data_IF_940927539849
#
_entry.id   IF_940927539849
#
_cell.length_a   1.000
_cell.length_b   1.000
_cell.length_c   1.000
_cell.angle_alpha   90.00
_cell.angle_beta   90.00
_cell.angle_gamma   90.00
#
_symmetry.space_group_name_H-M   'P 1'
#
loop_
_entity.id
_entity.type
_entity.pdbx_description
1 polymer ?
#
# COMPACT_ATOMS: atom_id res chain seq x y z
N UNK A 1 -25.57 38.48 25.28
CA UNK A 1 -24.06 38.04 25.35
C UNK A 1 -22.66 38.17 25.74
N UNK A 2 -22.26 37.76 26.80
CA UNK A 2 -20.77 38.48 26.94
C UNK A 2 -19.76 38.21 25.74
N UNK A 3 -19.05 39.17 25.62
CA UNK A 3 -17.95 38.96 24.36
C UNK A 3 -17.37 37.90 24.78
N UNK A 4 -16.52 36.88 25.55
CA UNK A 4 -16.13 36.53 25.86
C UNK A 4 -16.49 34.90 25.83
N UNK A 5 -18.25 34.63 25.54
CA UNK A 5 -18.38 33.60 24.26
C UNK A 5 -18.29 33.68 22.70
N UNK A 6 -18.11 34.46 22.10
CA UNK A 6 -18.07 35.25 20.83
C UNK A 6 -16.66 35.09 20.61
N UNK A 7 -15.79 35.11 21.39
CA UNK A 7 -14.11 34.98 21.42
C UNK A 7 -13.78 33.55 21.11
N UNK A 8 -14.33 32.98 22.21
CA UNK A 8 -14.17 31.63 22.63
C UNK A 8 -15.19 30.70 21.32
N UNK A 9 -16.02 31.03 20.88
CA UNK A 9 -16.59 30.20 19.66
C UNK A 9 -15.70 30.81 18.09
N UNK A 10 -15.57 31.65 18.36
CA UNK A 10 -14.75 31.95 16.94
C UNK A 10 -13.14 31.25 17.28
N UNK A 11 -12.56 30.89 18.30
CA UNK A 11 -11.37 30.23 18.50
C UNK A 11 -11.61 28.82 17.69
N UNK A 12 -12.64 28.27 18.17
CA UNK A 12 -13.21 27.00 18.44
C UNK A 12 -13.62 26.79 16.79
N UNK A 13 -13.84 27.99 15.91
CA UNK A 13 -14.41 27.68 14.27
C UNK A 13 -12.92 27.51 13.83
N UNK A 14 -11.56 28.47 13.92
CA UNK A 14 -10.38 28.44 13.69
C UNK A 14 -9.45 27.08 14.04
N UNK A 15 -9.78 26.81 15.92
CA UNK A 15 -9.54 25.34 15.89
C UNK A 15 -9.53 23.77 14.88
N UNK A 16 -11.26 24.56 14.17
CA UNK A 16 -11.84 23.14 13.45
C UNK A 16 -11.38 23.30 11.99
N UNK A 17 -10.91 24.71 11.79
CA UNK A 17 -10.67 24.78 10.37
C UNK A 17 -8.73 23.61 10.18
N UNK A 18 -7.97 24.01 11.55
CA UNK A 18 -7.06 23.73 11.79
C UNK A 18 -7.55 22.01 11.38
N UNK A 19 -8.01 21.88 11.81
CA UNK A 19 -8.51 19.54 11.70
C UNK A 19 -8.93 19.07 10.99
N UNK A 20 -9.52 20.29 9.78
CA UNK A 20 -9.97 20.05 8.80
C UNK A 20 -9.34 19.93 7.85
N UNK A 21 -7.79 20.79 7.63
CA UNK A 21 -6.93 21.07 7.00
C UNK A 21 -6.05 19.68 7.41
N UNK A 22 -5.96 19.51 8.67
CA UNK A 22 -5.18 18.43 8.84
C UNK A 22 -5.60 16.92 8.74
N UNK A 23 -7.03 16.34 8.38
CA UNK A 23 -8.01 15.50 7.97
C UNK A 23 -7.79 15.18 6.51
N UNK A 24 -7.74 16.53 5.26
CA UNK A 24 -7.43 16.93 4.10
C UNK A 24 -6.16 16.07 3.78
N UNK A 25 -4.92 16.74 4.39
CA UNK A 25 -3.67 16.61 4.24
C UNK A 25 -3.52 15.16 4.28
N UNK A 26 -4.08 14.29 5.72
CA UNK A 26 -4.08 12.84 6.12
C UNK A 26 -4.80 12.20 5.12
N UNK A 27 -5.82 12.38 4.53
CA UNK A 27 -6.30 11.96 3.51
C UNK A 27 -5.48 11.37 2.15
N UNK A 28 -5.07 12.98 1.65
CA UNK A 28 -4.30 12.79 0.69
C UNK A 28 -3.08 12.14 0.37
N UNK A 29 -2.51 11.59 1.69
CA UNK A 29 -1.25 11.13 2.15
C UNK A 29 -1.13 9.98 2.43
N UNK A 30 -2.78 9.30 2.65
CA UNK A 30 -2.52 7.73 2.62
C UNK A 30 -3.03 7.23 1.49
N UNK A 31 -3.82 8.19 0.43
CA UNK A 31 -4.14 7.88 -0.95
C UNK A 31 -3.03 8.08 -2.02
N UNK A 32 -2.27 8.78 -1.54
CA UNK A 32 -0.68 9.08 -2.29
C UNK A 32 0.21 7.80 -1.75
N UNK A 33 0.35 7.47 -1.05
CA UNK A 33 0.81 6.22 -0.32
C UNK A 33 0.99 4.68 -1.24
N UNK A 34 -0.94 4.48 -2.01
CA UNK A 34 -1.23 3.13 -2.45
C UNK A 34 -0.89 3.36 -3.77
N UNK A 35 -0.29 2.52 -4.50
CA UNK A 35 -0.08 2.52 -6.16
C UNK A 35 -0.91 2.65 -7.14
N UNK A 36 -0.45 3.74 -7.77
CA UNK A 36 -1.25 4.12 -8.85
C UNK A 36 -2.52 3.00 -9.67
N UNK A 37 -1.53 2.28 -9.64
CA UNK A 37 -3.18 0.89 -10.26
C UNK A 37 -4.20 0.23 -9.74
N UNK A 38 -4.03 0.38 -8.17
CA UNK A 38 -5.12 0.21 -7.22
C UNK A 38 -6.72 1.11 -7.83
N UNK A 39 -7.72 0.55 -7.62
CA UNK A 39 -9.03 1.15 -7.41
C UNK A 39 -8.70 1.99 -6.78
N UNK A 40 -8.25 2.37 -5.74
CA UNK A 40 -8.47 3.60 -4.51
C UNK A 40 -7.90 4.73 -5.13
N UNK A 41 -6.76 4.49 -5.92
CA UNK A 41 -6.44 5.87 -6.71
C UNK A 41 -6.78 6.42 -8.03
N UNK A 42 -7.88 5.44 -8.84
CA UNK A 42 -8.99 6.02 -9.64
C UNK A 42 -10.48 6.87 -9.19
N UNK A 43 -10.99 6.31 -8.13
CA UNK A 43 -11.76 6.65 -7.02
C UNK A 43 -11.29 7.88 -6.07
N UNK A 44 -10.20 8.47 -5.98
CA UNK A 44 -9.40 9.19 -4.88
C UNK A 44 -10.03 10.24 -4.87
N UNK A 45 -10.28 11.07 -6.33
CA UNK A 45 -10.94 12.49 -6.45
C UNK A 45 -12.79 12.38 -5.21
N UNK A 46 -12.89 10.92 -6.03
CA UNK A 46 -14.56 11.09 -5.40
C UNK A 46 -14.59 11.13 -3.64
N UNK A 47 -13.37 10.30 -3.02
CA UNK A 47 -13.30 10.16 -1.54
C UNK A 47 -12.53 11.39 -1.10
N UNK A 48 -11.88 12.25 -1.49
CA UNK A 48 -11.78 13.50 -1.88
C UNK A 48 -12.75 14.53 -1.20
N UNK A 49 -13.91 14.24 -2.28
CA UNK A 49 -15.07 15.21 -2.21
C UNK A 49 -15.83 14.70 -1.18
N UNK A 50 -16.49 13.32 -0.96
CA UNK A 50 -17.30 12.96 0.64
C UNK A 50 -16.76 13.34 1.36
N UNK A 51 -14.90 13.18 1.90
CA UNK A 51 -14.21 13.73 3.09
C UNK A 51 -14.71 15.26 3.28
N UNK A 52 -15.03 16.10 2.08
CA UNK A 52 -15.14 17.82 1.87
C UNK A 52 -16.25 17.56 2.50
N UNK A 53 -17.30 17.24 2.30
CA UNK A 53 -18.92 16.96 2.34
C UNK A 53 -18.84 16.93 3.93
N UNK A 54 -18.34 15.44 4.23
CA UNK A 54 -18.65 15.39 5.90
C UNK A 54 -17.76 16.38 6.93
N UNK A 55 -16.64 17.11 6.61
CA UNK A 55 -16.13 17.89 7.11
C UNK A 55 -16.60 19.17 7.30
N UNK A 56 -17.51 19.64 5.89
CA UNK A 56 -18.42 20.87 5.92
C UNK A 56 -19.81 20.63 6.86
N UNK A 57 -20.13 19.01 6.60
CA UNK A 57 -21.19 18.78 7.83
C UNK A 57 -20.49 18.99 8.97
N UNK A 58 -19.51 17.94 9.62
CA UNK A 58 -19.04 18.39 10.79
C UNK A 58 -18.89 19.76 11.29
N UNK A 59 -18.10 20.83 10.54
CA UNK A 59 -18.52 21.86 10.97
C UNK A 59 -19.43 22.50 11.11
N UNK A 60 -20.30 22.41 10.35
CA UNK A 60 -21.87 22.81 10.48
C UNK A 60 -22.56 22.51 11.98
N UNK A 61 -22.13 21.36 12.55
CA UNK A 61 -22.91 20.91 13.61
C UNK A 61 -22.44 21.13 14.81
N UNK A 62 -20.86 21.51 14.76
CA UNK A 62 -19.98 22.04 15.83
C UNK A 62 -20.47 23.71 16.08
N UNK A 63 -20.65 24.53 15.05
CA UNK A 63 -21.65 25.32 14.29
C UNK A 63 -23.01 25.63 15.35
N UNK A 64 -23.63 24.51 15.11
CA UNK A 64 -25.28 24.32 15.49
C UNK A 64 -24.98 24.43 17.42
N UNK A 65 -24.19 23.59 17.45
CA UNK A 65 -24.28 22.85 19.01
C UNK A 65 -23.33 24.42 19.76
N UNK A 66 -22.33 25.18 19.06
CA UNK A 66 -21.87 26.05 19.91
C UNK A 66 -22.79 27.21 20.33
N UNK A 67 -23.73 27.53 19.04
CA UNK A 67 -23.87 29.19 18.69
C UNK A 67 -25.31 28.94 17.92
N UNK A 68 -26.17 27.89 18.13
CA UNK A 68 -27.95 27.59 18.07
C UNK A 68 -28.04 27.66 16.01
N UNK A 69 -26.75 27.44 14.99
CA UNK A 69 -26.94 27.38 13.82
C UNK A 69 -27.10 28.62 13.36
N UNK A 70 -26.73 29.99 14.17
CA UNK A 70 -26.74 30.97 13.57
C UNK A 70 -25.20 31.65 12.36
N UNK A 71 -25.50 31.71 11.66
CA UNK A 71 -24.23 31.44 11.00
C UNK A 71 -23.95 33.23 10.44
N UNK A 72 -22.70 33.62 10.60
CA UNK A 72 -22.19 34.74 10.63
C UNK A 72 -21.14 35.04 9.55
N UNK A 73 -20.67 36.07 8.60
CA UNK A 73 -19.87 36.10 7.51
C UNK A 73 -18.85 35.85 8.10
N UNK A 74 -18.33 36.09 8.96
CA UNK A 74 -16.86 35.75 9.53
C UNK A 74 -16.33 34.17 10.09
N UNK A 75 -17.29 33.30 10.11
CA UNK A 75 -17.26 32.16 10.58
C UNK A 75 -16.95 31.14 8.90
N UNK A 76 -17.12 31.36 7.92
CA UNK A 76 -16.24 31.01 7.09
C UNK A 76 -14.78 31.39 7.03
N UNK A 77 -14.73 32.90 7.11
CA UNK A 77 -13.43 32.83 7.25
C UNK A 77 -12.38 32.69 8.42
N UNK A 78 -13.05 32.35 9.75
CA UNK A 78 -12.69 31.78 10.83
C UNK A 78 -12.07 30.27 10.25
N UNK A 79 -12.94 29.38 9.48
CA UNK A 79 -12.55 28.44 9.02
C UNK A 79 -11.31 28.27 7.96
N UNK A 80 -11.55 29.34 7.37
CA UNK A 80 -9.95 29.69 5.61
C UNK A 80 -8.40 30.00 6.37
N UNK A 81 -8.90 30.52 7.68
CA UNK A 81 -7.89 31.10 8.57
C UNK A 81 -7.41 29.97 9.30
N UNK A 82 -8.13 28.66 9.78
CA UNK A 82 -7.97 27.94 10.55
C UNK A 82 -7.06 26.99 9.33
N UNK A 83 -7.59 26.88 8.23
CA UNK A 83 -6.83 25.65 7.20
C UNK A 83 -5.46 26.70 6.76
N UNK A 84 -5.37 27.71 6.83
CA UNK A 84 -4.20 28.45 6.02
C UNK A 84 -3.29 28.53 7.81
N UNK A 85 -3.70 28.45 8.51
CA UNK A 85 -2.75 28.28 9.81
C UNK A 85 -1.72 26.83 9.94
N UNK A 86 -2.84 25.47 9.64
CA UNK A 86 -2.44 24.53 9.43
C UNK A 86 -1.92 24.49 8.35
N UNK A 87 -1.84 24.86 7.30
CA UNK A 87 -0.62 24.67 6.37
C UNK A 87 0.65 25.41 6.23
N UNK A 88 0.47 26.42 7.33
CA UNK A 88 1.98 27.25 7.10
C UNK A 88 2.56 26.78 8.59
N UNK A 89 1.74 26.70 9.97
CA UNK A 89 2.60 26.07 11.13
C UNK A 89 2.51 24.62 11.16
N UNK A 90 1.63 23.98 10.83
CA UNK A 90 1.28 22.55 11.59
C UNK A 90 1.61 21.12 9.72
N UNK A 91 1.79 21.65 9.18
CA UNK A 91 1.79 20.72 8.08
C UNK A 91 3.33 19.95 7.78
N UNK A 92 4.48 20.84 8.27
CA UNK A 92 5.90 20.88 8.02
C UNK A 92 5.69 19.56 9.41
N UNK A 93 5.42 19.95 10.28
CA UNK A 93 5.32 19.24 11.45
C UNK A 93 4.83 17.67 11.37
N UNK A 94 3.64 17.52 10.86
CA UNK A 94 2.24 16.66 10.18
C UNK A 94 3.16 15.59 8.85
N UNK A 95 3.86 16.38 8.20
CA UNK A 95 4.90 15.56 7.27
C UNK A 95 5.94 14.70 7.73
N UNK A 96 6.80 15.58 9.30
CA UNK A 96 8.05 14.98 9.68
C UNK A 96 7.16 13.89 10.38
N UNK A 97 6.04 13.67 11.40
CA UNK A 97 5.56 12.74 12.04
C UNK A 97 5.70 11.35 11.00
N UNK A 98 4.39 11.47 10.12
CA UNK A 98 4.21 10.72 8.98
C UNK A 98 5.30 9.97 8.28
N UNK A 99 6.34 10.88 8.03
CA UNK A 99 7.72 10.02 7.77
C UNK A 99 8.85 9.33 8.79
N UNK A 100 8.56 10.00 9.92
CA UNK A 100 8.98 9.48 10.91
C UNK A 100 7.87 7.64 11.63
N UNK A 101 6.83 7.44 11.47
CA UNK A 101 5.98 6.98 11.74
C UNK A 101 6.13 5.70 10.76
N UNK A 102 6.35 6.08 9.29
CA UNK A 102 6.72 4.94 8.33
C UNK A 102 7.92 4.71 8.03
N UNK A 103 8.93 5.24 8.52
CA UNK A 103 10.15 4.56 8.86
C UNK A 103 10.54 3.41 10.28
N UNK A 104 9.42 3.99 11.18
CA UNK A 104 9.57 3.39 12.14
C UNK A 104 9.11 2.31 12.77
N UNK A 105 7.67 2.14 11.70
CA UNK A 105 6.78 1.17 11.74
C UNK A 105 6.38 0.25 10.66
N UNK A 106 6.43 0.77 9.51
CA UNK A 106 6.31 0.38 8.28
C UNK A 106 7.82 -0.37 7.63
N UNK A 107 8.95 0.14 7.74
CA UNK A 107 10.16 -0.44 7.33
C UNK A 107 10.64 -1.81 8.08
N UNK A 108 10.62 -1.43 9.85
CA UNK A 108 10.85 -3.29 10.24
C UNK A 108 10.10 -4.05 10.15
N UNK A 109 8.02 -3.88 9.62
CA UNK A 109 7.40 -5.05 9.44
C UNK A 109 8.16 -5.82 8.05
N UNK A 110 8.34 -4.95 6.94
CA UNK A 110 8.62 -5.03 6.02
C UNK A 110 10.33 -5.66 5.50
N UNK A 111 10.54 -5.37 6.34
CA UNK A 111 12.24 -5.93 6.88
C UNK A 111 12.08 -7.53 7.85
N UNK A 112 11.14 -7.76 8.10
CA UNK A 112 10.71 -8.75 9.33
C UNK A 112 10.48 -9.61 8.07
N UNK A 113 9.06 -9.08 7.36
CA UNK A 113 8.54 -10.41 6.00
C UNK A 113 9.65 -10.67 5.10
N UNK A 114 10.58 -9.96 4.74
CA UNK A 114 11.62 -10.05 3.98
C UNK A 114 13.09 -11.23 4.60
N UNK A 115 12.81 -10.88 5.92
CA UNK A 115 13.83 -11.84 6.86
C UNK A 115 13.29 -13.43 6.34
N UNK A 116 11.76 -13.87 6.83
CA UNK A 116 11.28 -14.52 6.64
C UNK A 116 11.24 -15.57 5.17
N UNK A 117 10.44 -14.73 4.43
CA UNK A 117 10.68 -15.27 2.92
C UNK A 117 11.86 -15.63 2.75
N UNK A 118 12.82 -15.37 2.80
CA UNK A 118 14.35 -15.17 2.75
C UNK A 118 14.85 -16.69 3.49
N UNK A 119 14.33 -17.00 4.47
CA UNK A 119 14.47 -17.84 5.74
C UNK A 119 13.90 -19.10 4.50
N UNK A 120 12.78 -19.12 4.38
CA UNK A 120 11.75 -20.28 3.80
C UNK A 120 12.19 -20.14 2.22
N UNK A 121 12.72 -19.62 1.73
CA UNK A 121 13.51 -19.86 0.26
C UNK A 121 14.86 -20.62 0.19
N UNK A 122 15.85 -20.26 1.56
CA UNK A 122 16.87 -21.34 1.79
C UNK A 122 16.52 -22.12 1.86
N UNK A 123 15.44 -22.58 2.88
CA UNK A 123 15.19 -24.52 3.51
C UNK A 123 14.79 -24.69 1.82
N UNK A 124 13.87 -24.25 1.08
CA UNK A 124 13.15 -24.50 -0.38
C UNK A 124 14.61 -24.99 -1.19
N UNK A 125 15.53 -24.08 -0.86
CA UNK A 125 16.65 -24.32 -2.29
C UNK A 125 17.20 -25.34 -1.34
N UNK A 126 17.68 -25.56 -0.24
CA UNK A 126 18.21 -27.30 0.32
C UNK A 126 17.78 -28.02 0.48
N UNK A 127 16.14 -28.04 0.52
CA UNK A 127 15.09 -29.14 0.21
C UNK A 127 15.78 -30.07 -0.98
N UNK A 128 15.73 -29.26 -1.85
CA UNK A 128 15.27 -29.27 -3.33
C UNK A 128 17.20 -29.72 -3.60
N UNK A 129 18.28 -29.47 -3.27
CA UNK A 129 19.32 -29.95 -3.05
C UNK A 129 19.87 -31.28 -2.96
N UNK A 130 19.05 -31.50 -1.88
CA UNK A 130 19.08 -33.08 -1.44
C UNK A 130 18.17 -33.81 -1.61
N UNK A 131 16.87 -33.65 -2.52
CA UNK A 131 16.04 -34.23 -3.42
C UNK A 131 17.05 -34.68 -4.88
N UNK A 132 17.79 -33.44 -4.98
CA UNK A 132 18.85 -33.69 -6.35
C UNK A 132 19.90 -34.74 -6.29
N UNK A 133 20.86 -34.50 -5.25
CA UNK A 133 21.64 -35.53 -4.63
C UNK A 133 20.85 -36.49 -4.66
N UNK A 134 19.97 -37.09 -4.30
CA UNK A 134 19.24 -38.47 -4.06
C UNK A 134 19.02 -39.11 -5.51
N UNK A 135 18.04 -38.06 -6.29
CA UNK A 135 17.74 -38.25 -7.79
C UNK A 135 19.05 -38.35 -8.85
N UNK A 136 20.61 -38.08 -8.32
CA UNK A 136 21.16 -38.16 -9.45
C UNK A 136 21.95 -39.76 -9.52
N UNK A 137 22.20 -40.57 -8.38
CA UNK A 137 22.40 -42.08 -8.54
C UNK A 137 21.32 -42.46 -9.80
N UNK A 138 19.66 -42.87 -9.09
CA UNK A 138 19.04 -43.14 -9.82
C UNK A 138 19.21 -42.32 -11.34
N UNK A 139 19.68 -41.70 -11.80
CA UNK A 139 19.46 -40.88 -13.12
C UNK A 139 20.62 -41.66 -14.11
N UNK A 140 21.45 -41.70 -12.87
CA UNK A 140 23.20 -42.64 -13.75
C UNK A 140 22.84 -43.75 -14.09
N UNK A 141 22.29 -44.92 -12.79
CA UNK A 141 21.73 -46.42 -13.60
C UNK A 141 20.72 -46.24 -14.65
N UNK A 142 19.17 -45.42 -14.57
CA UNK A 142 18.68 -45.46 -15.79
C UNK A 142 19.35 -44.92 -16.95
N UNK A 143 20.45 -44.18 -17.07
CA UNK A 143 21.42 -43.75 -18.43
C UNK A 143 22.28 -44.87 -18.76
N UNK A 144 22.78 -45.77 -17.81
CA UNK A 144 23.51 -46.96 -18.09
C UNK A 144 22.57 -47.95 -18.38
N UNK A 145 21.56 -48.18 -17.79
CA UNK A 145 20.54 -49.36 -18.21
C UNK A 145 19.77 -49.40 -19.81
N UNK A 146 19.92 -47.84 -20.21
CA UNK A 146 19.63 -47.30 -21.68
C UNK A 146 20.62 -47.65 -22.68
N UNK A 147 21.90 -47.73 -22.47
CA UNK A 147 22.97 -47.59 -23.02
C UNK A 147 23.26 -49.33 -23.49
N UNK A 148 22.78 -49.99 -22.08
CA UNK A 148 22.96 -51.41 -22.57
C UNK A 148 21.85 -51.67 -23.45
N UNK A 149 20.19 -51.22 -23.05
CA UNK A 149 19.39 -51.35 -23.95
C UNK A 149 19.23 -51.49 -25.15
N UNK A 150 19.97 -50.19 -25.67
CA UNK A 150 20.26 -49.24 -26.85
C UNK A 150 21.06 -50.64 -27.86
N UNK A 151 22.71 -50.78 -27.19
CA UNK A 151 23.40 -52.05 -27.50
C UNK A 151 22.75 -53.61 -28.22
N UNK A 152 21.38 -53.72 -27.61
CA UNK A 152 20.69 -55.24 -27.90
C UNK A 152 19.97 -54.83 -29.15
N UNK A 153 19.95 -53.76 -30.12
CA UNK A 153 19.75 -53.61 -31.36
C UNK A 153 19.80 -54.26 -32.42
N UNK A 154 19.72 -55.46 -33.19
CA UNK A 154 20.67 -55.84 -34.10
C UNK A 154 20.10 -54.82 -34.98
N UNK A 155 21.56 -54.37 -35.97
CA UNK A 155 21.27 -53.41 -36.72
C UNK A 155 20.85 -54.05 -38.06
N UNK A 156 19.46 -54.13 -38.13
CA UNK A 156 18.43 -54.17 -39.45
C UNK A 156 18.76 -53.60 -40.35
N UNK A 157 20.13 -53.56 -41.55
CA UNK A 157 20.65 -53.13 -42.16
C UNK A 157 19.26 -53.54 -43.85
N UNK A 158 18.37 -52.98 -43.42
CA UNK A 158 17.59 -53.07 -45.02
C UNK A 158 18.47 -53.29 -46.07
N UNK A 159 18.68 -54.45 -47.12
CA UNK A 159 19.08 -54.46 -48.09
C UNK A 159 18.16 -53.78 -49.22
N UNK A 160 18.06 -52.75 -49.65
CA UNK A 160 16.74 -52.61 -50.72
C UNK A 160 17.42 -52.82 -51.99
N UNK A 161 18.05 -53.82 -52.07
CA UNK A 161 18.00 -54.22 -53.68
C UNK A 161 17.09 -55.61 -54.38
N UNK A 162 16.61 -55.25 -55.81
CA UNK A 162 15.43 -56.35 -56.25
C UNK A 162 14.36 -55.84 -55.57
N UNK A 163 13.96 -55.19 -56.33
CA UNK A 163 12.58 -55.25 -57.59
C UNK A 163 12.82 -54.48 -58.96
N UNK A 164 13.09 -55.49 -59.84
CA UNK A 164 13.24 -54.50 -61.18
C UNK A 164 12.18 -56.64 -62.15
N UNK A 165 11.96 -55.97 -62.64
CA UNK A 165 10.69 -56.30 -63.61
C UNK A 165 9.43 -56.60 -63.15
#
# INVERSE_FOLDING_TARGET
MTLSLQFFSLLLMVLSGVVVGAIIEGTRFVMNSFPKRTFVFKYSTALEIIIWILLGLGTFYILFQVRDGIWRIYDPLAQIVGILLYEQLFQPIFRFMGRVFLRMIIQPIWFIIRIIVTIIRKILRLIALILLTIVRPFRFIYKKMRHLALKKKPKFRYNKKYTKN
#
